data_IF_962160731543
#
_entry.id   IF_962160731543
#
_cell.length_a   1.000
_cell.length_b   1.000
_cell.length_c   1.000
_cell.angle_alpha   90.00
_cell.angle_beta   90.00
_cell.angle_gamma   90.00
#
_symmetry.space_group_name_H-M   'P 1'
#
loop_
_entity.id
_entity.type
_entity.pdbx_description
1 polymer ?
#
# COMPACT_ATOMS: atom_id res chain seq x y z
N UNK A 1 -13.52 18.81 12.64
CA UNK A 1 -14.03 17.43 13.19
C UNK A 1 -13.84 16.22 11.88
N UNK A 2 -14.40 17.08 10.86
CA UNK A 2 -14.47 15.58 9.59
C UNK A 2 -13.33 15.26 9.02
N UNK A 3 -12.70 16.76 9.19
CA UNK A 3 -10.93 15.82 8.29
C UNK A 3 -10.58 14.89 9.20
N UNK A 4 -10.28 14.87 10.50
CA UNK A 4 -9.31 14.03 11.48
C UNK A 4 -10.62 12.59 11.63
N UNK A 5 -11.47 12.76 11.39
CA UNK A 5 -12.27 11.34 10.86
C UNK A 5 -11.57 11.15 10.10
N UNK A 6 -11.57 11.08 9.10
CA UNK A 6 -11.51 11.11 7.20
C UNK A 6 -10.02 10.07 7.52
N UNK A 7 -9.66 11.32 7.66
CA UNK A 7 -7.68 10.65 8.38
C UNK A 7 -7.65 9.82 8.59
N UNK A 8 -7.96 9.23 10.39
CA UNK A 8 -8.59 8.11 10.72
C UNK A 8 -8.91 6.85 9.88
N UNK A 9 -9.87 6.80 9.15
CA UNK A 9 -10.58 5.85 8.43
C UNK A 9 -9.60 5.67 7.22
N UNK A 10 -8.65 6.75 6.45
CA UNK A 10 -7.99 6.22 5.71
C UNK A 10 -6.82 5.20 6.23
N UNK A 11 -6.48 5.76 7.63
CA UNK A 11 -5.23 5.11 8.21
C UNK A 11 -5.67 3.88 8.40
N UNK A 12 -6.75 3.56 8.86
CA UNK A 12 -7.41 2.28 9.18
C UNK A 12 -7.69 1.21 8.19
N UNK A 13 -8.10 2.03 7.29
CA UNK A 13 -8.45 1.04 5.74
C UNK A 13 -6.37 0.25 5.07
N UNK A 14 -6.15 1.57 5.24
CA UNK A 14 -4.29 1.06 4.92
C UNK A 14 -3.40 0.02 6.06
N UNK A 15 -3.82 -0.12 7.20
CA UNK A 15 -3.56 -0.88 8.22
C UNK A 15 -4.45 -2.26 8.20
N UNK A 16 -5.53 -2.50 7.32
CA UNK A 16 -6.36 -3.73 7.83
C UNK A 16 -5.65 -4.49 7.02
N UNK A 17 -5.37 -4.41 6.11
CA UNK A 17 -4.64 -5.97 5.63
C UNK A 17 -3.24 -6.57 6.21
N UNK A 18 -3.12 -5.69 6.91
CA UNK A 18 -1.84 -6.08 8.20
C UNK A 18 -2.69 -6.76 9.35
N UNK A 19 -3.62 -6.90 9.49
CA UNK A 19 -4.55 -6.99 10.96
C UNK A 19 -4.70 -8.33 10.19
N UNK A 20 -5.69 -8.64 8.99
CA UNK A 20 -6.05 -9.95 8.32
C UNK A 20 -4.21 -11.07 8.26
N UNK A 21 -3.64 -10.37 7.97
CA UNK A 21 -2.40 -11.01 7.60
C UNK A 21 -1.66 -11.75 9.18
N UNK A 22 -2.03 -11.03 10.36
CA UNK A 22 -1.50 -11.33 11.35
C UNK A 22 -2.52 -12.23 12.19
N UNK A 23 -4.03 -11.77 12.29
CA UNK A 23 -4.85 -13.25 12.58
C UNK A 23 -5.19 -14.56 11.51
N UNK A 24 -4.05 -14.04 10.45
CA UNK A 24 -4.76 -15.35 9.66
C UNK A 24 -4.11 -16.86 10.20
N UNK A 25 -4.55 -17.84 10.04
CA UNK A 25 -4.18 -19.19 10.28
C UNK A 25 -3.43 -19.95 8.88
N UNK A 26 -3.57 -18.80 8.12
CA UNK A 26 -2.96 -20.12 6.71
C UNK A 26 -1.23 -19.38 6.52
N UNK A 27 -1.20 -18.40 7.63
CA UNK A 27 0.79 -18.30 7.12
C UNK A 27 1.45 -18.27 8.93
N UNK A 28 2.48 -19.30 9.01
CA UNK A 28 2.93 -18.90 10.45
C UNK A 28 4.46 -18.59 10.33
N UNK A 29 5.06 -18.34 11.63
CA UNK A 29 6.52 -18.18 11.11
C UNK A 29 7.79 -16.83 10.56
N UNK A 30 7.98 -17.21 10.07
CA UNK A 30 9.10 -16.31 8.67
C UNK A 30 8.39 -16.29 7.77
N UNK A 31 7.61 -16.94 7.30
CA UNK A 31 6.72 -16.74 5.97
C UNK A 31 5.33 -15.91 6.54
N UNK A 32 4.54 -15.70 7.54
CA UNK A 32 4.16 -14.31 8.02
C UNK A 32 4.36 -13.08 7.68
N UNK A 33 5.77 -12.92 8.59
CA UNK A 33 6.68 -11.74 8.03
C UNK A 33 6.94 -11.41 7.16
N UNK A 34 7.54 -12.11 5.97
CA UNK A 34 7.45 -11.41 5.05
C UNK A 34 6.03 -11.23 4.08
N UNK A 35 4.89 -11.95 4.19
CA UNK A 35 3.61 -11.03 3.78
C UNK A 35 3.46 -9.50 4.93
N UNK A 36 3.76 -9.95 5.88
CA UNK A 36 3.58 -7.98 6.66
C UNK A 36 4.74 -6.91 6.11
N UNK A 37 6.02 -7.52 5.69
CA UNK A 37 6.27 -6.24 4.91
C UNK A 37 5.78 -6.48 3.58
N UNK A 38 5.70 -7.35 3.12
CA UNK A 38 5.08 -6.93 1.58
C UNK A 38 3.77 -6.33 1.67
N UNK A 39 3.19 -6.55 2.62
CA UNK A 39 1.58 -5.42 2.73
C UNK A 39 1.83 -4.09 2.93
N UNK A 40 3.10 -3.77 3.93
CA UNK A 40 3.13 -2.43 4.09
C UNK A 40 3.92 -1.84 2.95
N UNK A 41 4.66 -2.72 2.25
CA UNK A 41 5.68 -2.03 1.24
C UNK A 41 5.43 -1.73 -0.01
N UNK A 42 3.99 -2.82 -0.54
CA UNK A 42 3.12 -2.71 -1.43
C UNK A 42 2.80 -1.50 -2.54
N UNK A 43 2.54 -0.70 -1.62
CA UNK A 43 1.96 1.14 -1.84
C UNK A 43 3.15 1.80 -2.45
N UNK A 44 4.56 1.25 -1.72
CA UNK A 44 6.05 1.93 -1.83
C UNK A 44 6.30 1.59 -3.19
N UNK A 45 6.46 0.28 -3.61
CA UNK A 45 6.77 -0.69 -5.05
C UNK A 45 6.02 -0.15 -6.29
N UNK A 46 4.30 0.15 -5.73
CA UNK A 46 3.56 0.68 -7.09
C UNK A 46 4.10 2.06 -6.95
N UNK A 47 4.46 2.65 -6.30
CA UNK A 47 4.67 3.94 -6.72
C UNK A 47 6.13 4.14 -7.16
N UNK A 48 6.94 3.69 -6.69
CA UNK A 48 8.38 3.43 -7.27
C UNK A 48 7.97 3.00 -8.72
N UNK A 49 7.01 1.70 -9.09
CA UNK A 49 7.30 1.33 -10.73
C UNK A 49 6.28 2.43 -11.27
N UNK A 50 5.43 3.08 -10.66
CA UNK A 50 4.89 4.11 -11.19
C UNK A 50 5.91 5.24 -11.84
N UNK A 51 6.81 5.87 -10.80
CA UNK A 51 7.82 6.74 -11.64
C UNK A 51 9.02 6.16 -12.27
N UNK A 52 9.18 5.37 -12.81
CA UNK A 52 9.39 4.23 -13.22
C UNK A 52 9.32 4.26 -14.79
N UNK A 53 8.03 3.63 -14.62
CA UNK A 53 7.26 3.62 -16.11
C UNK A 53 6.66 5.09 -16.69
N UNK A 54 6.07 5.39 -15.67
CA UNK A 54 5.56 6.80 -16.28
C UNK A 54 6.58 8.22 -16.56
N UNK A 55 6.38 8.61 -17.54
CA UNK A 55 7.83 9.70 -18.35
C UNK A 55 6.85 11.51 -17.23
N UNK A 56 8.58 11.55 -16.69
CA UNK A 56 8.08 12.80 -15.98
C UNK A 56 7.30 14.12 -16.64
N UNK A 57 7.82 14.41 -17.86
CA UNK A 57 7.36 15.39 -18.91
C UNK A 57 5.53 15.12 -19.44
N UNK A 58 4.73 13.89 -18.88
CA UNK A 58 3.42 14.49 -19.47
C UNK A 58 3.37 13.36 -20.82
N UNK A 59 2.35 13.06 -21.14
CA UNK A 59 2.35 13.22 -22.56
C UNK A 59 2.14 14.45 -23.34
N UNK A 60 3.22 14.81 -23.99
CA UNK A 60 3.10 15.87 -24.84
C UNK A 60 1.50 16.12 -26.03
N UNK A 61 1.20 17.26 -25.89
CA UNK A 61 -0.42 17.02 -26.73
C UNK A 61 0.24 17.18 -28.07
N UNK A 62 -0.07 15.44 -28.85
CA UNK A 62 0.28 16.02 -29.82
C UNK A 62 -1.36 16.57 -30.64
N UNK A 63 -0.59 18.07 -30.97
CA UNK A 63 -1.47 18.99 -32.23
C UNK A 63 -1.68 18.19 -33.54
#
# INVERSE_FOLDING_TARGET
MTEIAFLIIVLCAYIFPIMIILNSKRSQGHEKNGWLVGAIFFSWIALILYFSIVPKQGHAKKK
#
